data_IF_421607432705
#
_entry.id   IF_421607432705
#
_cell.length_a   1.000
_cell.length_b   1.000
_cell.length_c   1.000
_cell.angle_alpha   90.00
_cell.angle_beta   90.00
_cell.angle_gamma   90.00
#
_symmetry.space_group_name_H-M   'P 1'
#
loop_
_entity.id
_entity.type
_entity.pdbx_description
1 polymer ?
#
# COMPACT_ATOMS: atom_id res chain seq x y z
N UNK A 1 -25.57 -5.83 -6.03
CA UNK A 1 -24.69 -5.55 -7.22
C UNK A 1 -22.97 -6.17 -6.85
N UNK A 2 -22.59 -6.62 -7.32
CA UNK A 2 -21.40 -7.53 -7.10
C UNK A 2 -20.09 -6.57 -7.73
N UNK A 3 -18.64 -5.93 -7.21
CA UNK A 3 -18.03 -5.08 -7.78
C UNK A 3 -16.87 -5.65 -7.68
N UNK A 4 -15.76 -6.13 -8.54
CA UNK A 4 -14.82 -6.21 -8.02
C UNK A 4 -13.89 -5.48 -6.97
N UNK A 5 -13.27 -6.10 -5.68
CA UNK A 5 -12.85 -5.39 -4.65
C UNK A 5 -11.67 -4.15 -4.70
N UNK A 6 -10.85 -4.00 -5.72
CA UNK A 6 -10.23 -2.87 -6.63
C UNK A 6 -10.53 -1.89 -6.87
N UNK A 7 -11.71 -2.03 -7.78
CA UNK A 7 -12.58 -1.11 -7.95
C UNK A 7 -13.74 -0.38 -6.98
N UNK A 8 -13.80 -1.40 -6.47
CA UNK A 8 -15.02 -0.74 -4.72
C UNK A 8 -13.86 0.45 -4.16
N UNK A 9 -12.89 0.20 -3.81
CA UNK A 9 -11.79 0.62 -3.12
C UNK A 9 -11.59 1.62 -3.46
N UNK A 10 -11.35 2.03 -4.83
CA UNK A 10 -10.69 3.03 -5.50
C UNK A 10 -12.01 3.81 -5.95
N UNK A 11 -12.90 3.57 -6.44
CA UNK A 11 -13.76 4.36 -7.09
C UNK A 11 -15.13 4.78 -6.35
N UNK A 12 -15.00 4.20 -4.97
CA UNK A 12 -16.46 4.23 -3.66
C UNK A 12 -15.44 4.89 -2.21
N UNK A 13 -15.32 3.73 -2.05
CA UNK A 13 -14.40 3.76 -0.71
C UNK A 13 -13.28 4.88 -0.51
N UNK A 14 -12.16 5.07 -0.98
CA UNK A 14 -11.39 6.13 -0.80
C UNK A 14 -11.99 7.37 -1.55
N UNK A 15 -12.82 7.47 -2.53
CA UNK A 15 -13.19 8.82 -2.35
C UNK A 15 -14.55 8.83 -1.01
N UNK A 16 -15.47 8.17 -0.70
CA UNK A 16 -15.99 8.35 0.82
C UNK A 16 -15.54 8.92 1.47
N UNK A 17 -14.42 7.87 1.67
CA UNK A 17 -13.56 8.12 3.38
C UNK A 17 -12.91 9.60 2.92
N UNK A 18 -12.16 10.15 2.22
CA UNK A 18 -11.68 11.64 2.06
C UNK A 18 -12.42 12.54 2.44
N UNK A 19 -14.26 12.36 1.56
CA UNK A 19 -15.26 13.11 1.68
C UNK A 19 -15.28 13.48 3.36
N UNK A 20 -15.52 12.11 4.07
CA UNK A 20 -16.08 11.89 5.25
C UNK A 20 -15.37 12.85 6.18
N UNK A 21 -13.82 12.40 6.37
CA UNK A 21 -12.73 12.60 6.85
C UNK A 21 -12.40 14.56 6.87
N UNK A 22 -12.84 14.81 6.19
CA UNK A 22 -12.53 16.78 5.20
C UNK A 22 -14.14 17.01 6.01
N UNK A 23 -15.15 16.32 6.35
CA UNK A 23 -16.56 16.79 6.77
C UNK A 23 -16.01 16.89 8.65
N UNK A 24 -15.53 15.81 9.27
CA UNK A 24 -14.63 16.00 9.98
C UNK A 24 -13.72 17.38 10.71
N UNK A 25 -13.39 17.78 10.07
CA UNK A 25 -12.60 19.18 10.10
C UNK A 25 -11.56 18.12 9.90
N UNK A 26 -10.34 17.02 9.83
CA UNK A 26 -9.16 16.55 9.94
C UNK A 26 -8.07 17.42 9.15
N UNK A 27 -7.18 17.68 9.45
CA UNK A 27 -6.08 18.27 8.35
C UNK A 27 -5.88 17.40 7.05
N UNK A 28 -5.96 18.60 5.92
CA UNK A 28 -6.10 17.75 4.57
C UNK A 28 -4.55 17.48 4.02
N UNK A 29 -3.51 17.66 4.38
CA UNK A 29 -2.72 17.22 4.05
C UNK A 29 -2.62 15.59 4.75
N UNK A 30 -2.56 15.82 5.72
CA UNK A 30 -2.94 14.49 6.73
C UNK A 30 -3.84 13.00 5.57
N UNK A 31 -5.72 13.70 5.89
CA UNK A 31 -5.94 13.13 4.73
C UNK A 31 -5.37 12.52 3.22
N UNK A 32 -4.86 13.61 2.99
CA UNK A 32 -4.35 13.24 1.64
C UNK A 32 -3.37 12.20 1.10
N UNK A 33 -2.26 12.26 2.11
CA UNK A 33 -0.85 11.67 2.79
C UNK A 33 -1.55 9.79 2.76
N UNK A 34 -2.56 10.08 3.51
CA UNK A 34 -3.05 8.84 3.97
C UNK A 34 -3.56 8.22 2.78
N UNK A 35 -4.41 8.73 2.35
CA UNK A 35 -5.51 8.11 1.75
C UNK A 35 -4.80 7.66 -0.02
N UNK A 36 -4.03 8.44 -0.30
CA UNK A 36 -3.04 8.20 -1.79
C UNK A 36 -2.26 7.38 -1.30
N UNK A 37 -1.42 6.93 -0.48
CA UNK A 37 -0.87 5.58 0.05
C UNK A 37 -1.30 4.46 0.08
N UNK A 38 -2.75 4.55 0.55
CA UNK A 38 -3.34 3.73 0.31
C UNK A 38 -3.79 3.12 -1.18
N UNK A 39 -4.17 4.16 -1.68
CA UNK A 39 -4.53 4.44 -3.32
C UNK A 39 -4.19 3.85 -4.03
N UNK A 40 -2.46 4.30 -3.64
CA UNK A 40 -1.05 3.68 -5.06
C UNK A 40 -1.02 2.05 -4.35
N UNK A 41 -1.27 1.50 -3.63
CA UNK A 41 -1.22 -0.02 -2.79
C UNK A 41 -1.83 -0.54 -3.48
N UNK A 42 -3.59 -0.22 -3.47
CA UNK A 42 -4.60 -0.57 -4.64
C UNK A 42 -4.25 -0.89 -5.85
N UNK A 43 -4.01 0.34 -6.24
CA UNK A 43 -3.44 0.30 -7.75
C UNK A 43 -2.47 -0.56 -8.25
N UNK A 44 -1.66 -0.97 -7.62
CA UNK A 44 -0.19 -1.29 -8.08
C UNK A 44 -0.50 -2.68 -7.80
N UNK A 45 -1.35 -3.04 -6.63
CA UNK A 45 -1.48 -4.66 -5.70
C UNK A 45 -0.26 -4.92 -5.15
N UNK A 46 0.87 -4.14 -4.79
CA UNK A 46 1.36 -4.32 -4.32
C UNK A 46 1.55 -4.04 -2.72
N UNK A 47 1.66 -4.79 -1.70
CA UNK A 47 1.52 -5.02 -0.16
C UNK A 47 2.77 -4.85 0.28
N UNK A 48 2.95 -4.66 1.40
CA UNK A 48 4.20 -5.69 2.39
C UNK A 48 4.05 -7.05 2.13
N UNK A 49 2.66 -7.52 2.41
CA UNK A 49 2.35 -9.32 2.49
C UNK A 49 2.99 -9.64 1.05
N UNK A 50 2.37 -9.07 0.07
CA UNK A 50 2.56 -9.48 -1.16
C UNK A 50 4.27 -9.25 -1.61
N UNK A 51 5.04 -8.30 -1.27
CA UNK A 51 5.93 -8.31 -1.23
C UNK A 51 7.28 -9.13 -0.83
N UNK A 52 6.96 -9.18 0.58
CA UNK A 52 7.67 -10.57 0.77
C UNK A 52 7.24 -11.69 0.92
N UNK A 53 6.29 -12.15 0.25
CA UNK A 53 6.16 -13.37 -0.41
C UNK A 53 6.74 -13.50 -1.83
N UNK A 54 6.64 -12.27 -2.64
CA UNK A 54 7.65 -12.94 -4.20
C UNK A 54 9.26 -12.41 -3.36
N UNK A 55 9.49 -12.20 -2.52
CA UNK A 55 10.98 -12.18 -1.91
C UNK A 55 11.06 -13.72 -1.60
N UNK A 56 10.24 -14.14 -0.96
CA UNK A 56 10.47 -15.76 -0.29
C UNK A 56 10.68 -16.83 -1.82
N UNK A 57 9.69 -16.16 -2.47
CA UNK A 57 9.57 -17.15 -4.10
C UNK A 57 10.63 -17.28 -5.05
N UNK A 58 11.41 -16.04 -4.63
CA UNK A 58 12.58 -15.84 -5.67
C UNK A 58 13.97 -16.08 -5.33
N UNK A 59 13.96 -16.02 -3.41
CA UNK A 59 15.12 -16.23 -3.10
C UNK A 59 15.54 -17.28 -2.01
N UNK A 60 14.41 -18.19 -2.06
CA UNK A 60 14.04 -19.56 -1.04
C UNK A 60 13.62 -18.93 0.39
N UNK A 61 13.25 -20.20 1.18
CA UNK A 61 12.50 -19.20 2.26
C UNK A 61 14.05 -18.57 3.67
N UNK A 62 14.36 -17.75 3.19
CA UNK A 62 15.27 -17.36 3.63
C UNK A 62 15.04 -15.83 5.01
N UNK A 63 14.26 -16.20 5.87
CA UNK A 63 13.95 -15.35 6.28
C UNK A 63 14.88 -14.19 6.96
N UNK A 64 16.20 -14.43 7.23
CA UNK A 64 17.33 -13.96 7.61
C UNK A 64 17.73 -12.55 6.52
N UNK A 65 17.52 -12.57 4.86
CA UNK A 65 17.81 -12.11 3.69
C UNK A 65 16.49 -11.13 3.67
N UNK A 66 15.21 -11.72 3.47
CA UNK A 66 14.48 -11.57 4.05
C UNK A 66 14.19 -9.99 4.19
N UNK A 67 14.38 -10.11 6.15
CA UNK A 67 14.63 -9.26 7.02
C UNK A 67 15.62 -8.21 6.45
N UNK A 68 16.93 -8.48 6.41
CA UNK A 68 17.64 -7.64 5.99
C UNK A 68 17.35 -6.94 4.70
N UNK A 69 16.89 -7.59 3.51
CA UNK A 69 16.39 -6.61 2.29
C UNK A 69 14.94 -5.70 2.82
N UNK A 70 14.43 -6.14 3.49
CA UNK A 70 13.01 -5.16 4.17
C UNK A 70 13.58 -4.36 4.62
N UNK A 71 14.15 -4.19 5.69
CA UNK A 71 14.73 -3.13 6.17
C UNK A 71 15.45 -2.04 6.09
N UNK A 72 16.36 -2.76 4.45
CA UNK A 72 16.93 -1.70 3.47
C UNK A 72 16.24 -0.59 2.33
N UNK A 73 15.28 -1.60 2.47
CA UNK A 73 14.05 -0.60 1.48
C UNK A 73 13.34 0.63 2.70
N UNK A 74 12.71 -0.07 3.86
CA UNK A 74 12.43 0.68 4.81
C UNK A 74 13.60 2.49 5.17
N UNK A 75 14.62 2.08 5.10
CA UNK A 75 15.87 2.77 5.55
C UNK A 75 14.83 3.65 3.89
N UNK A 76 14.73 3.65 2.94
CA UNK A 76 15.01 4.49 2.18
C UNK A 76 13.44 5.71 1.84
N UNK A 77 12.68 5.19 2.98
CA UNK A 77 11.70 5.95 3.46
C UNK A 77 10.73 5.83 2.62
N UNK A 78 10.69 5.17 0.92
CA UNK A 78 9.93 5.02 0.25
C UNK A 78 8.75 4.01 0.52
N UNK A 79 7.15 4.45 0.06
CA UNK A 79 6.19 3.28 0.09
C UNK A 79 6.74 2.09 -0.40
N UNK A 80 5.98 0.86 0.14
CA UNK A 80 6.25 -0.09 -0.59
C UNK A 80 5.84 -0.04 -2.24
N UNK A 81 4.78 0.14 -2.74
CA UNK A 81 4.13 -0.03 -3.89
C UNK A 81 5.67 0.57 -4.95
N UNK A 82 6.85 1.37 -4.18
CA UNK A 82 7.97 2.09 -5.45
C UNK A 82 8.88 0.70 -4.95
N UNK A 83 8.57 -0.26 -4.32
CA UNK A 83 9.84 -1.11 -4.25
C UNK A 83 10.31 -2.16 -5.05
N UNK A 84 9.74 -2.12 -6.07
CA UNK A 84 9.67 -3.06 -7.30
C UNK A 84 8.99 -4.26 -7.34
N UNK A 85 7.27 -4.34 -7.20
CA UNK A 85 6.96 -5.17 -6.79
C UNK A 85 6.50 -6.66 -8.26
N UNK A 86 7.43 -6.50 -9.20
CA UNK A 86 7.60 -7.25 -10.52
C UNK A 86 8.43 -8.01 -10.22
#
# INVERSE_FOLDING_TARGET
>A
QRWPLRQLLLEKLLPLARRELQVLNLDVADVAAYLDLIAARVESGCTGADWQRRFLERNGPDLEALTLAYLERQQSGKPVHEWACS
#
